data_IF_445432890520
#
_entry.id   IF_445432890520
#
_cell.length_a   1.000
_cell.length_b   1.000
_cell.length_c   1.000
_cell.angle_alpha   90.00
_cell.angle_beta   90.00
_cell.angle_gamma   90.00
#
_symmetry.space_group_name_H-M   'P 1'
#
loop_
_entity.id
_entity.type
_entity.pdbx_description
1 polymer ?
#
# COMPACT_ATOMS: atom_id res chain seq x y z
N UNK A 1 -38.65 18.48 15.74
CA UNK A 1 -37.76 18.87 14.75
C UNK A 1 -37.36 19.69 14.25
N UNK A 2 -36.38 19.63 14.25
CA UNK A 2 -35.32 21.65 14.13
C UNK A 2 -34.67 21.18 12.79
N UNK A 3 -35.14 21.92 11.28
CA UNK A 3 -35.28 21.72 9.96
C UNK A 3 -33.37 22.63 10.48
N UNK A 4 -32.31 22.35 9.99
CA UNK A 4 -31.28 22.83 9.84
C UNK A 4 -31.46 23.14 8.40
N UNK A 5 -31.42 24.82 8.52
CA UNK A 5 -31.08 24.96 6.77
C UNK A 5 -30.46 25.07 6.56
N UNK A 6 -29.43 24.43 5.77
CA UNK A 6 -27.39 24.63 5.25
C UNK A 6 -28.32 25.90 3.85
N UNK A 7 -27.93 27.45 4.39
CA UNK A 7 -27.86 28.55 3.32
C UNK A 7 -26.27 28.27 3.01
N UNK A 8 -26.24 27.41 1.99
CA UNK A 8 -24.71 27.74 1.33
C UNK A 8 -24.57 28.71 -0.05
N UNK A 9 -24.59 29.80 1.04
CA UNK A 9 -24.71 31.30 0.03
C UNK A 9 -22.67 31.32 -0.12
N UNK A 10 -22.41 30.69 -1.11
CA UNK A 10 -21.02 30.42 -1.92
C UNK A 10 -20.07 32.10 -2.31
N UNK A 11 -21.32 32.86 -2.85
CA UNK A 11 -20.57 33.76 -3.83
C UNK A 11 -19.83 34.87 -3.47
N UNK A 12 -19.65 35.24 -1.77
CA UNK A 12 -19.01 36.35 -1.18
C UNK A 12 -17.99 36.15 -0.10
N UNK A 13 -17.59 34.67 -0.13
CA UNK A 13 -16.95 34.43 1.41
C UNK A 13 -15.85 33.81 0.96
N UNK A 14 -15.54 33.52 -0.46
CA UNK A 14 -14.55 33.24 -0.57
C UNK A 14 -13.05 34.03 -1.18
N UNK A 15 -12.23 34.12 -0.18
CA UNK A 15 -11.03 34.80 -0.22
C UNK A 15 -9.70 34.99 -1.27
N UNK A 16 -10.16 35.70 -2.57
CA UNK A 16 -8.92 35.09 -3.66
C UNK A 16 -8.45 36.27 -3.23
N UNK A 17 -7.97 36.98 -2.29
CA UNK A 17 -7.30 38.22 -2.72
C UNK A 17 -5.69 37.84 -2.34
N UNK A 18 -5.19 38.02 -2.73
CA UNK A 18 -3.32 37.58 -2.73
C UNK A 18 -2.70 38.84 -1.68
N UNK A 19 -2.84 39.94 -2.48
CA UNK A 19 -2.90 41.30 -1.59
C UNK A 19 -3.84 41.74 -0.16
N UNK A 20 -3.31 42.31 0.89
CA UNK A 20 -3.73 42.84 1.87
C UNK A 20 -2.77 43.84 2.58
N UNK A 21 -3.69 44.74 2.97
CA UNK A 21 -3.07 45.98 3.64
C UNK A 21 -1.83 45.94 5.07
N UNK A 22 -1.98 44.36 5.74
CA UNK A 22 -1.22 43.90 6.42
C UNK A 22 -0.38 43.01 6.00
N UNK A 23 0.83 43.18 5.88
CA UNK A 23 1.64 42.37 5.48
C UNK A 23 2.29 40.99 6.49
N UNK A 24 1.65 41.15 7.22
CA UNK A 24 1.79 39.15 7.92
C UNK A 24 0.65 38.61 6.98
N UNK A 25 -0.76 39.47 6.99
CA UNK A 25 -1.70 38.21 6.36
C UNK A 25 -1.33 38.27 4.62
N UNK A 26 -0.83 39.21 4.33
CA UNK A 26 -0.25 38.83 2.57
C UNK A 26 1.29 37.59 2.67
N UNK A 27 1.86 38.47 3.39
CA UNK A 27 2.76 36.89 3.70
C UNK A 27 2.36 35.28 3.79
N UNK A 28 1.49 35.39 4.63
CA UNK A 28 1.08 34.32 4.90
C UNK A 28 -0.35 33.91 3.71
N UNK A 29 -0.88 34.24 2.76
CA UNK A 29 -1.79 34.47 1.73
C UNK A 29 -0.42 33.84 0.60
N UNK A 30 0.48 34.51 0.36
CA UNK A 30 1.43 34.17 -0.72
C UNK A 30 2.19 32.59 -0.26
N UNK A 31 2.44 32.55 1.17
CA UNK A 31 2.62 31.08 1.27
C UNK A 31 1.94 30.15 1.04
N UNK A 32 0.66 30.33 1.38
CA UNK A 32 -0.53 29.26 0.91
C UNK A 32 -0.79 28.95 -0.37
N UNK A 33 -0.38 29.83 -1.14
CA UNK A 33 -0.52 29.86 -2.84
C UNK A 33 0.69 29.40 -3.38
N UNK A 34 1.77 29.36 -2.67
CA UNK A 34 3.36 28.75 -3.05
C UNK A 34 3.20 27.35 -2.49
N UNK A 35 2.25 27.19 -2.12
CA UNK A 35 2.48 25.34 -1.18
C UNK A 35 1.29 24.71 -2.13
N UNK A 36 0.01 25.83 -2.20
CA UNK A 36 -0.90 25.02 -3.30
C UNK A 36 -0.59 24.47 -4.38
N UNK A 37 0.66 25.69 -5.30
CA UNK A 37 1.40 25.55 -6.28
C UNK A 37 1.75 24.13 -6.62
N UNK A 38 3.29 24.54 -5.94
CA UNK A 38 4.21 23.29 -5.70
C UNK A 38 3.48 21.75 -5.28
N UNK A 39 2.39 21.73 -4.12
CA UNK A 39 1.89 20.58 -3.87
C UNK A 39 1.01 19.90 -5.49
N UNK A 40 0.56 20.88 -5.81
CA UNK A 40 -0.27 20.25 -7.21
C UNK A 40 1.15 19.73 -8.45
N UNK A 41 1.90 20.38 -8.87
CA UNK A 41 3.31 20.19 -9.15
C UNK A 41 3.81 18.83 -8.76
N UNK A 42 4.04 18.91 -7.80
CA UNK A 42 4.67 17.19 -7.31
C UNK A 42 4.01 16.17 -7.17
N UNK A 43 2.31 16.82 -7.00
CA UNK A 43 1.31 15.68 -7.16
C UNK A 43 1.12 15.51 -8.79
N UNK A 44 1.40 16.06 -9.36
CA UNK A 44 1.37 15.97 -10.97
C UNK A 44 2.46 15.07 -11.99
N UNK A 45 3.76 15.66 -11.49
CA UNK A 45 5.00 14.43 -11.22
C UNK A 45 5.08 12.93 -10.92
N UNK A 46 4.46 12.78 -9.66
CA UNK A 46 4.05 11.88 -8.97
C UNK A 46 2.88 10.36 -9.70
N UNK A 47 2.22 10.97 -10.85
CA UNK A 47 1.32 10.56 -11.06
C UNK A 47 1.85 10.28 -13.23
N UNK A 48 2.79 10.97 -12.61
CA UNK A 48 3.73 10.01 -14.61
C UNK A 48 3.39 8.60 -15.06
N UNK A 49 4.03 7.87 -13.69
CA UNK A 49 3.67 6.10 -14.44
C UNK A 49 2.00 6.27 -13.87
N UNK A 50 1.28 6.96 -14.27
CA UNK A 50 -0.50 6.51 -13.70
C UNK A 50 -0.98 6.76 -15.32
N UNK A 51 0.06 8.15 -15.96
CA UNK A 51 -0.25 8.76 -17.43
C UNK A 51 0.35 7.61 -18.28
N UNK A 52 1.56 6.98 -17.94
CA UNK A 52 1.93 5.75 -19.22
C UNK A 52 0.68 4.86 -18.91
N UNK A 53 0.38 4.76 -17.68
CA UNK A 53 -0.98 3.73 -17.50
C UNK A 53 -2.00 4.03 -18.59
N UNK A 54 -2.41 5.19 -18.09
CA UNK A 54 -3.59 5.23 -19.36
C UNK A 54 -3.49 5.37 -20.52
N UNK A 55 -1.88 6.14 -20.90
CA UNK A 55 -2.19 5.57 -22.68
C UNK A 55 -1.98 4.38 -23.08
N UNK A 56 -1.19 3.38 -22.24
CA UNK A 56 -1.37 1.90 -22.55
C UNK A 56 -2.34 1.19 -22.54
N UNK A 57 -3.52 1.70 -21.66
CA UNK A 57 -5.06 1.03 -21.66
C UNK A 57 -5.95 1.56 -22.59
N UNK A 58 -5.63 2.78 -23.31
CA UNK A 58 -6.74 3.72 -24.33
C UNK A 58 -6.35 2.95 -25.31
N UNK A 59 -4.88 2.36 -25.58
CA UNK A 59 -4.33 2.11 -27.18
C UNK A 59 -4.20 0.56 -27.37
N UNK A 60 -4.26 -0.18 -26.51
CA UNK A 60 -3.94 -1.67 -26.50
C UNK A 60 -5.46 -2.49 -27.36
N UNK A 61 -5.32 -2.79 -28.09
CA UNK A 61 -5.82 -3.88 -29.09
C UNK A 61 -6.29 -4.75 -28.30
N UNK A 62 -5.54 -5.66 -27.90
CA UNK A 62 -5.55 -6.53 -27.26
C UNK A 62 -6.13 -6.83 -25.93
N UNK A 63 -6.19 -5.78 -25.24
CA UNK A 63 -6.98 -5.20 -24.02
C UNK A 63 -8.61 -5.46 -24.44
N UNK A 64 -8.65 -4.51 -25.80
CA UNK A 64 -10.16 -4.52 -25.93
C UNK A 64 -10.88 -5.90 -26.20
N UNK A 65 -10.15 -6.17 -27.33
CA UNK A 65 -10.72 -8.00 -27.40
C UNK A 65 -10.88 -8.63 -26.47
N UNK A 66 -10.25 -9.27 -25.38
CA UNK A 66 -10.16 -9.48 -23.78
C UNK A 66 -11.20 -9.15 -23.78
N UNK A 67 -11.73 -7.47 -23.36
CA UNK A 67 -12.94 -7.01 -22.88
C UNK A 67 -13.70 -7.09 -23.41
N UNK A 68 -13.89 -7.60 -24.87
CA UNK A 68 -15.41 -7.72 -25.84
C UNK A 68 -15.58 -9.26 -25.58
N UNK A 69 -14.82 -10.24 -25.17
CA UNK A 69 -14.71 -11.72 -25.11
C UNK A 69 -15.04 -11.86 -23.34
N UNK A 70 -15.03 -11.13 -22.35
CA UNK A 70 -14.93 -11.09 -21.50
C UNK A 70 -15.84 -12.19 -20.54
N UNK A 71 -17.33 -12.33 -20.99
CA UNK A 71 -18.44 -12.95 -20.71
C UNK A 71 -17.69 -14.11 -20.90
N UNK A 72 -17.43 -14.86 -21.87
CA UNK A 72 -16.90 -16.13 -22.59
C UNK A 72 -15.93 -16.80 -21.30
N UNK A 73 -14.61 -15.84 -21.11
CA UNK A 73 -13.83 -15.86 -20.54
C UNK A 73 -14.28 -16.24 -19.00
N UNK A 74 -15.17 -15.15 -18.23
CA UNK A 74 -15.60 -15.50 -16.94
C UNK A 74 -16.64 -16.42 -16.65
N UNK A 75 -17.38 -17.15 -17.88
CA UNK A 75 -17.84 -18.61 -17.54
C UNK A 75 -16.68 -19.75 -16.64
N UNK A 76 -15.56 -19.86 -17.09
CA UNK A 76 -14.91 -20.70 -17.06
C UNK A 76 -13.42 -20.26 -16.11
N UNK A 77 -12.98 -19.11 -16.15
CA UNK A 77 -11.90 -18.40 -15.64
C UNK A 77 -12.55 -17.12 -15.05
N UNK A 78 -11.52 -17.25 -13.30
CA UNK A 78 -12.25 -15.86 -12.15
C UNK A 78 -10.85 -14.80 -12.96
N UNK A 79 -11.61 -14.03 -14.12
CA UNK A 79 -10.75 -12.94 -14.49
C UNK A 79 -11.03 -11.83 -14.42
N UNK A 80 -10.16 -10.52 -14.93
CA UNK A 80 -10.33 -9.00 -14.13
C UNK A 80 -11.00 -8.64 -15.04
N UNK A 81 -12.43 -8.12 -14.71
CA UNK A 81 -13.82 -7.32 -15.50
C UNK A 81 -13.31 -6.02 -16.07
N UNK A 82 -14.29 -5.64 -16.60
CA UNK A 82 -14.20 -4.38 -17.34
C UNK A 82 -14.33 -3.29 -16.20
N UNK A 83 -14.72 -3.19 -15.09
CA UNK A 83 -15.20 -2.69 -14.32
C UNK A 83 -13.69 -2.17 -13.59
N UNK A 84 -12.83 -3.33 -13.28
CA UNK A 84 -11.46 -3.73 -12.24
C UNK A 84 -10.81 -3.25 -12.76
N UNK A 85 -10.74 -2.99 -14.32
CA UNK A 85 -9.53 -2.35 -14.89
C UNK A 85 -10.29 -0.96 -15.45
N UNK A 86 -11.13 -0.44 -16.09
CA UNK A 86 -11.39 0.86 -16.89
C UNK A 86 -11.92 1.42 -15.69
N UNK A 87 -13.20 0.72 -15.32
CA UNK A 87 -13.82 1.37 -14.23
C UNK A 87 -13.20 2.12 -12.74
N UNK A 88 -12.64 1.15 -12.53
CA UNK A 88 -11.03 1.95 -11.23
C UNK A 88 -10.45 2.86 -11.96
N UNK A 89 -10.00 2.70 -13.18
CA UNK A 89 -9.03 3.49 -13.74
C UNK A 89 -10.10 5.03 -13.74
N UNK A 90 -10.84 5.15 -14.17
CA UNK A 90 -11.42 6.20 -14.39
C UNK A 90 -12.14 7.06 -12.71
N UNK A 91 -12.38 6.21 -11.74
CA UNK A 91 -12.41 6.93 -10.70
C UNK A 91 -11.51 6.93 -9.75
N UNK A 92 -10.23 6.43 -10.40
CA UNK A 92 -8.88 7.21 -10.16
C UNK A 92 -8.70 8.39 -10.46
N UNK A 93 -9.20 8.72 -11.39
CA UNK A 93 -9.31 9.76 -12.51
C UNK A 93 -9.83 11.11 -11.82
N UNK A 94 -11.15 10.52 -11.46
CA UNK A 94 -12.26 11.37 -10.82
C UNK A 94 -11.44 12.10 -9.53
N UNK A 95 -11.10 11.32 -9.02
CA UNK A 95 -10.40 11.97 -7.33
C UNK A 95 -8.90 12.49 -7.75
N UNK A 96 -8.48 11.99 -8.74
CA UNK A 96 -6.91 13.17 -8.96
C UNK A 96 -7.52 14.40 -8.85
N UNK A 97 -9.21 14.87 -10.39
CA UNK A 97 -9.79 15.68 -10.62
C UNK A 97 -9.96 16.33 -9.44
N UNK A 98 -10.59 15.96 -8.34
CA UNK A 98 -11.18 16.64 -6.64
C UNK A 98 -10.08 16.50 -6.21
N UNK A 99 -9.06 15.95 -6.03
CA UNK A 99 -7.74 16.44 -5.04
C UNK A 99 -7.67 17.63 -6.22
N UNK A 100 -7.01 17.95 -7.36
CA UNK A 100 -6.60 19.15 -7.60
C UNK A 100 -7.46 20.11 -7.55
N UNK A 101 -8.95 20.42 -7.80
CA UNK A 101 -9.61 20.95 -7.28
C UNK A 101 -9.49 21.69 -6.10
N UNK A 102 -9.58 20.80 -4.73
CA UNK A 102 -8.72 21.20 -3.56
C UNK A 102 -7.81 21.77 -3.54
N UNK A 103 -6.59 21.42 -4.06
CA UNK A 103 -5.53 22.01 -3.82
C UNK A 103 -5.97 23.16 -4.26
N UNK A 104 -6.14 23.88 -5.46
CA UNK A 104 -6.28 25.19 -6.25
C UNK A 104 -7.24 25.96 -5.10
N UNK A 105 -8.17 25.13 -4.85
CA UNK A 105 -8.90 26.21 -3.72
C UNK A 105 -8.46 26.35 -2.63
N UNK A 106 -7.34 25.53 -1.92
CA UNK A 106 -6.67 25.53 -0.67
C UNK A 106 -6.58 27.10 0.62
N UNK A 107 -6.27 27.85 -0.52
CA UNK A 107 -6.09 29.27 0.08
C UNK A 107 -7.83 29.77 0.12
N UNK A 108 -8.56 30.39 -0.86
CA UNK A 108 -9.75 30.76 -0.72
C UNK A 108 -10.29 29.67 0.52
N UNK A 109 -10.27 28.57 0.46
CA UNK A 109 -10.85 27.94 1.70
C UNK A 109 -10.46 28.11 2.82
N UNK A 110 -9.43 28.12 2.94
CA UNK A 110 -8.87 28.33 4.74
C UNK A 110 -8.99 29.70 4.79
N UNK A 111 -8.43 30.55 4.24
CA UNK A 111 -8.81 31.78 4.64
C UNK A 111 -10.22 32.57 4.22
N UNK A 112 -11.66 31.94 4.29
CA UNK A 112 -12.52 32.62 4.22
C UNK A 112 -13.13 32.82 5.70
N UNK A 113 -13.96 33.90 5.47
CA UNK A 113 -14.32 34.36 6.77
C UNK A 113 -15.32 33.53 7.65
N UNK A 114 -15.14 33.56 9.27
CA UNK A 114 -16.15 32.31 10.01
C UNK A 114 -15.82 30.76 9.59
N UNK A 115 -14.74 30.27 9.06
CA UNK A 115 -13.90 29.48 9.26
C UNK A 115 -13.36 28.74 10.67
N UNK A 116 -14.38 27.64 11.17
CA UNK A 116 -14.21 27.07 12.18
C UNK A 116 -12.96 25.85 12.45
N UNK A 117 -11.70 25.99 13.12
CA UNK A 117 -10.66 24.51 12.75
C UNK A 117 -11.09 23.40 12.72
N UNK A 118 -11.92 23.09 13.53
CA UNK A 118 -12.70 21.64 12.94
C UNK A 118 -12.65 21.80 11.37
N UNK A 119 -13.37 22.92 10.57
CA UNK A 119 -13.98 23.07 9.46
C UNK A 119 -12.68 22.78 8.44
N UNK A 120 -11.41 23.45 8.80
CA UNK A 120 -9.84 23.01 7.93
C UNK A 120 -9.53 21.82 8.29
N UNK A 121 -9.66 20.92 9.19
CA UNK A 121 -9.22 19.79 9.55
C UNK A 121 -10.10 19.06 8.88
N UNK A 122 -11.37 19.16 9.14
CA UNK A 122 -12.62 18.50 7.59
C UNK A 122 -11.75 18.23 6.73
N UNK A 123 -11.66 19.34 5.61
CA UNK A 123 -10.74 19.98 4.29
C UNK A 123 -9.20 19.37 4.15
N UNK A 124 -8.36 19.20 5.17
CA UNK A 124 -7.49 18.11 5.31
C UNK A 124 -7.54 17.04 5.10
N UNK A 125 -8.33 16.22 5.85
CA UNK A 125 -9.07 15.10 5.89
C UNK A 125 -9.55 14.56 4.26
N UNK A 126 -10.23 15.45 3.99
CA UNK A 126 -11.07 15.24 2.67
C UNK A 126 -9.80 15.25 1.28
N UNK A 127 -8.67 16.19 1.23
CA UNK A 127 -8.01 16.22 0.86
C UNK A 127 -6.74 15.54 0.72
N UNK A 128 -6.38 14.58 1.86
CA UNK A 128 -5.55 13.58 1.74
C UNK A 128 -6.51 12.10 1.74
N UNK A 129 -7.40 12.06 2.24
CA UNK A 129 -8.43 11.03 1.54
C UNK A 129 -8.17 10.80 0.23
N UNK A 130 -8.66 12.15 -0.50
CA UNK A 130 -8.75 12.27 -2.19
C UNK A 130 -7.34 12.01 -2.93
N UNK A 131 -6.55 12.23 -2.21
CA UNK A 131 -4.93 11.74 -2.89
C UNK A 131 -5.14 10.36 -2.45
N UNK A 132 -5.22 9.82 -1.07
CA UNK A 132 -5.02 8.18 -0.81
C UNK A 132 -5.87 7.32 -2.01
N UNK A 133 -6.95 7.23 -1.54
CA UNK A 133 -8.31 6.87 -2.58
C UNK A 133 -7.44 7.12 -4.03
N UNK A 134 -7.05 8.36 -4.78
CA UNK A 134 -7.02 8.41 -5.96
C UNK A 134 -5.90 7.16 -6.65
N UNK A 135 -4.83 7.51 -5.66
CA UNK A 135 -3.58 6.24 -5.70
C UNK A 135 -3.94 4.72 -5.86
N UNK A 136 -4.74 4.45 -4.54
CA UNK A 136 -5.05 3.12 -4.46
C UNK A 136 -6.07 2.78 -5.33
N UNK A 137 -6.94 3.56 -6.05
CA UNK A 137 -7.89 2.93 -6.74
C UNK A 137 -6.80 2.93 -8.48
N UNK A 138 -5.86 4.07 -8.59
CA UNK A 138 -5.27 3.35 -9.85
C UNK A 138 -4.17 2.19 -9.60
N UNK A 139 -3.84 2.14 -8.60
CA UNK A 139 -2.98 0.76 -8.25
C UNK A 139 -3.68 -0.22 -8.48
N UNK A 140 -5.14 -0.50 -7.90
CA UNK A 140 -5.54 -1.55 -8.22
C UNK A 140 -6.36 -2.00 -9.58
N UNK A 141 -6.39 -0.80 -10.20
CA UNK A 141 -6.90 -0.95 -11.70
C UNK A 141 -5.26 -1.46 -12.45
N UNK A 142 -4.30 -0.84 -11.92
CA UNK A 142 -2.93 -1.12 -12.89
C UNK A 142 -2.36 -2.60 -12.51
N UNK A 143 -3.17 -3.21 -11.06
CA UNK A 143 -2.60 -4.54 -10.67
C UNK A 143 -3.75 -5.71 -11.73
N UNK A 144 -5.12 -5.21 -11.69
CA UNK A 144 -6.48 -5.61 -12.31
C UNK A 144 -5.09 -5.82 -13.98
N UNK A 145 -4.68 -4.58 -14.68
CA UNK A 145 -4.85 -4.80 -15.67
C UNK A 145 -3.04 -6.08 -15.50
N UNK A 146 -2.95 -5.98 -14.84
CA UNK A 146 -1.20 -6.62 -14.91
C UNK A 146 -1.89 -8.23 -14.76
N UNK A 147 -2.85 -8.87 -14.23
CA UNK A 147 -3.10 -10.11 -14.31
C UNK A 147 -3.56 -10.13 -16.14
N UNK A 148 -4.46 -9.16 -16.30
CA UNK A 148 -5.07 -9.20 -17.99
C UNK A 148 -3.54 -9.69 -18.69
N UNK A 149 -2.51 -8.82 -18.22
CA UNK A 149 -1.06 -9.15 -19.20
C UNK A 149 -0.36 -10.13 -18.92
N UNK A 150 -0.64 -10.82 -18.07
CA UNK A 150 -0.01 -12.20 -17.31
C UNK A 150 -0.53 -13.48 -18.30
N UNK A 151 -1.97 -13.33 -18.16
CA UNK A 151 -2.79 -14.22 -19.42
C UNK A 151 -2.93 -13.94 -20.68
N UNK A 152 -2.47 -12.76 -20.81
CA UNK A 152 -2.21 -12.40 -22.67
C UNK A 152 -1.11 -12.89 -22.54
N UNK A 153 0.14 -12.85 -21.97
CA UNK A 153 1.34 -13.71 -22.65
C UNK A 153 1.55 -14.85 -22.05
N UNK A 154 0.53 -15.13 -21.55
CA UNK A 154 0.85 -17.36 -21.10
C UNK A 154 0.02 -17.58 -22.96
N UNK A 155 -1.25 -17.04 -22.99
CA UNK A 155 -1.91 -17.01 -23.88
C UNK A 155 -1.39 -17.45 -25.76
N UNK A 156 -0.47 -16.07 -25.51
CA UNK A 156 0.11 -16.32 -26.39
C UNK A 156 1.68 -16.83 -26.90
N UNK A 157 2.18 -17.18 -25.83
CA UNK A 157 3.20 -18.01 -25.79
C UNK A 157 3.40 -19.78 -25.71
N UNK A 158 1.47 -20.10 -25.46
CA UNK A 158 1.45 -21.43 -25.57
C UNK A 158 0.73 -21.74 -26.84
N UNK A 159 1.12 -22.99 -27.35
CA UNK A 159 -0.23 -23.53 -28.84
C UNK A 159 -1.52 -23.49 -28.57
N UNK A 160 -2.23 -23.32 -29.64
CA UNK A 160 -3.81 -23.23 -29.41
C UNK A 160 -4.78 -24.49 -29.44
N UNK A 161 -3.61 -25.40 -30.05
CA UNK A 161 -3.62 -27.08 -30.66
C UNK A 161 -4.56 -27.89 -29.10
N UNK A 162 -3.52 -27.69 -28.20
CA UNK A 162 -3.61 -28.33 -27.22
C UNK A 162 -4.50 -28.03 -25.96
N UNK A 163 -4.95 -26.24 -26.93
CA UNK A 163 -6.16 -26.14 -25.54
C UNK A 163 -7.18 -26.10 -25.66
N UNK A 164 -8.64 -26.01 -24.89
CA UNK A 164 -10.13 -26.20 -25.65
C UNK A 164 -10.99 -25.38 -25.90
N UNK A 165 -11.69 -25.82 -26.99
CA UNK A 165 -12.67 -24.80 -27.91
C UNK A 165 -13.02 -23.47 -27.60
N UNK A 166 -13.00 -23.70 -26.53
CA UNK A 166 -13.88 -22.28 -26.34
C UNK A 166 -13.15 -20.88 -26.13
N UNK A 167 -11.38 -21.27 -25.60
CA UNK A 167 -10.13 -20.34 -25.86
C UNK A 167 -9.71 -20.35 -27.04
N UNK A 168 -9.47 -21.31 -28.19
CA UNK A 168 -8.33 -21.62 -29.31
C UNK A 168 -8.55 -19.79 -30.15
N UNK A 169 -9.86 -19.58 -29.98
CA UNK A 169 -9.98 -18.40 -31.18
C UNK A 169 -8.84 -16.84 -30.81
N UNK A 170 -9.19 -17.03 -29.23
CA UNK A 170 -8.66 -15.97 -28.22
C UNK A 170 -7.18 -16.19 -28.34
N UNK A 171 -6.70 -17.29 -28.59
CA UNK A 171 -5.21 -17.81 -28.04
C UNK A 171 -5.21 -17.51 -29.10
N UNK A 172 -5.40 -17.95 -30.57
CA UNK A 172 -4.54 -17.66 -31.69
C UNK A 172 -4.72 -16.16 -32.21
N UNK A 173 -5.58 -15.22 -31.87
CA UNK A 173 -5.67 -13.96 -31.71
C UNK A 173 -4.90 -13.13 -31.42
N UNK A 174 -4.22 -13.84 -29.68
CA UNK A 174 -2.88 -12.88 -29.32
C UNK A 174 -1.35 -13.54 -29.83
N UNK A 175 -1.66 -14.65 -29.94
CA UNK A 175 -0.85 -15.49 -30.53
C UNK A 175 -0.08 -14.64 -32.52
N UNK A 176 -1.10 -14.40 -32.23
CA UNK A 176 -1.12 -13.88 -34.02
C UNK A 176 -0.19 -12.09 -33.88
N UNK A 177 -0.73 -11.69 -32.36
CA UNK A 177 -0.70 -10.01 -32.64
C UNK A 177 0.84 -9.95 -31.62
N UNK A 178 0.97 -10.93 -31.22
CA UNK A 178 2.39 -11.39 -30.49
C UNK A 178 3.44 -11.54 -31.50
N UNK A 179 2.98 -12.36 -32.17
CA UNK A 179 4.44 -12.91 -33.73
C UNK A 179 4.40 -11.27 -34.54
N UNK A 180 3.19 -10.78 -34.76
CA UNK A 180 3.10 -9.04 -35.37
C UNK A 180 3.81 -8.18 -34.83
N UNK A 181 3.98 -8.24 -33.22
CA UNK A 181 4.47 -7.42 -32.40
C UNK A 181 3.40 -5.97 -32.51
N UNK A 182 2.14 -6.11 -32.02
CA UNK A 182 1.20 -5.42 -32.31
C UNK A 182 0.85 -5.08 -30.83
N UNK A 183 0.86 -3.91 -30.00
CA UNK A 183 0.44 -3.34 -29.24
C UNK A 183 0.96 -4.09 -28.16
N UNK A 184 2.16 -4.80 -27.97
CA UNK A 184 2.53 -5.36 -26.82
C UNK A 184 3.27 -4.61 -25.91
N UNK A 185 2.85 -3.92 -24.52
CA UNK A 185 3.42 -2.55 -24.03
C UNK A 185 4.79 -3.44 -22.84
N UNK A 186 4.43 -4.76 -22.38
CA UNK A 186 4.97 -5.26 -21.58
C UNK A 186 5.15 -4.41 -20.29
N UNK A 187 4.01 -4.18 -19.36
CA UNK A 187 3.59 -3.53 -18.06
C UNK A 187 3.96 -4.27 -17.36
N UNK A 188 4.37 -3.21 -16.28
CA UNK A 188 4.73 -3.97 -14.60
C UNK A 188 4.27 -4.59 -14.19
N UNK A 189 4.62 -5.76 -13.45
CA UNK A 189 4.22 -6.92 -12.55
C UNK A 189 3.12 -6.63 -11.62
N UNK A 190 2.25 -6.91 -10.87
CA UNK A 190 1.68 -6.74 -10.18
C UNK A 190 1.74 -6.56 -8.64
N UNK A 191 3.21 -6.58 -8.74
CA UNK A 191 4.06 -6.32 -7.64
C UNK A 191 4.92 -5.01 -7.16
N UNK A 192 5.38 -4.77 -8.73
CA UNK A 192 6.33 -3.65 -8.48
C UNK A 192 5.07 -2.47 -8.72
N UNK A 193 3.61 -2.56 -9.36
CA UNK A 193 2.48 -1.51 -9.49
C UNK A 193 2.29 -1.05 -7.86
N UNK A 194 2.77 -2.20 -6.49
CA UNK A 194 2.35 -1.39 -4.75
C UNK A 194 3.23 -1.33 -4.34
N UNK A 195 4.86 -1.54 -4.84
CA UNK A 195 6.25 -0.39 -4.72
C UNK A 195 5.81 0.19 -5.13
N UNK A 196 5.52 0.81 -6.47
CA UNK A 196 5.31 1.85 -6.77
C UNK A 196 4.19 2.54 -6.57
N UNK A 197 3.00 2.27 -6.16
CA UNK A 197 1.59 3.32 -5.26
C UNK A 197 2.78 3.95 -3.45
N UNK A 198 3.75 2.61 -3.21
CA UNK A 198 3.91 3.28 -1.78
C UNK A 198 4.91 4.21 -2.20
N UNK A 199 5.93 4.33 -3.18
CA UNK A 199 6.55 5.43 -3.29
C UNK A 199 5.81 7.13 -3.31
N UNK A 200 4.69 6.33 -4.25
CA UNK A 200 3.46 7.92 -4.49
C UNK A 200 3.21 8.05 -3.11
N UNK A 201 2.78 7.37 -2.44
CA UNK A 201 1.99 7.69 -1.23
C UNK A 201 3.01 8.49 -0.16
N UNK A 202 4.12 7.83 -0.46
CA UNK A 202 5.09 9.02 0.41
C UNK A 202 5.19 10.42 0.39
N UNK A 203 5.49 10.37 -0.95
CA UNK A 203 5.56 11.92 -1.44
C UNK A 203 3.85 12.77 -1.19
N UNK A 204 2.54 12.29 -1.08
CA UNK A 204 1.22 12.62 -0.53
C UNK A 204 1.07 12.86 0.66
N UNK A 205 1.64 11.90 1.04
CA UNK A 205 2.02 12.15 2.50
C UNK A 205 2.81 13.30 3.03
N UNK A 206 3.87 13.58 2.01
CA UNK A 206 4.91 14.93 2.70
C UNK A 206 4.36 15.84 2.08
N UNK A 207 3.73 15.54 1.28
CA UNK A 207 2.26 17.15 0.38
C UNK A 207 1.08 17.76 1.69
N UNK A 208 0.56 16.46 2.20
CA UNK A 208 -0.23 16.62 3.49
C UNK A 208 0.30 17.03 4.36
N UNK A 209 1.08 17.16 4.94
CA UNK A 209 1.93 17.63 6.27
C UNK A 209 2.32 19.02 5.81
N UNK A 210 2.86 19.20 4.80
CA UNK A 210 3.29 20.72 4.23
C UNK A 210 1.99 21.64 4.16
N UNK A 211 0.80 20.75 3.67
CA UNK A 211 -0.33 21.41 3.61
C UNK A 211 -0.81 22.00 5.12
N UNK A 212 -0.98 21.15 6.06
CA UNK A 212 -1.29 20.83 7.04
C UNK A 212 -0.36 21.78 8.27
N UNK A 213 0.80 21.83 7.71
CA UNK A 213 1.73 22.63 8.60
C UNK A 213 1.58 23.79 8.58
N UNK A 214 1.49 24.66 6.89
CA UNK A 214 0.89 25.99 6.62
C UNK A 214 -0.36 26.33 6.79
N UNK A 215 -1.47 25.67 7.83
CA UNK A 215 -2.94 25.63 8.13
C UNK A 215 -2.49 25.90 9.40
N UNK A 216 -2.30 25.09 10.14
CA UNK A 216 -2.42 24.79 11.71
C UNK A 216 -0.74 25.34 12.90
N UNK A 217 0.05 25.65 12.02
CA UNK A 217 1.15 26.60 12.74
C UNK A 217 0.73 27.04 13.64
N UNK A 218 1.52 26.97 14.55
CA UNK A 218 0.87 27.81 16.37
C UNK A 218 2.03 28.58 15.97
N UNK A 219 1.66 29.43 16.88
CA UNK A 219 2.74 30.83 17.37
C UNK A 219 3.63 30.04 18.06
N UNK A 220 5.18 30.61 17.73
CA UNK A 220 6.41 29.71 18.96
C UNK A 220 5.95 29.95 20.26
N UNK A 221 5.73 29.04 20.99
CA UNK A 221 5.43 29.00 22.47
C UNK A 221 4.08 28.68 23.08
N UNK A 222 3.38 27.91 22.11
CA UNK A 222 2.15 27.19 23.04
C UNK A 222 2.21 25.50 22.93
N UNK A 223 2.57 24.62 23.92
CA UNK A 223 2.34 23.55 23.90
C UNK A 223 3.38 22.63 25.30
N UNK A 224 3.22 21.87 25.08
CA UNK A 224 4.14 20.45 26.14
C UNK A 224 5.12 21.16 26.82
N UNK A 225 6.45 21.86 25.95
CA UNK A 225 7.28 22.33 25.61
C UNK A 225 7.28 23.35 27.11
N UNK A 226 6.35 24.64 26.61
CA UNK A 226 6.16 25.01 28.26
C UNK A 226 5.60 24.87 29.57
N UNK A 227 5.28 23.91 29.89
CA UNK A 227 4.93 23.14 30.98
C UNK A 227 6.81 22.68 31.46
N UNK A 228 7.52 21.98 30.47
CA UNK A 228 8.50 21.10 30.48
C UNK A 228 9.55 22.15 31.06
N UNK A 229 9.73 23.11 30.38
CA UNK A 229 10.69 24.58 30.79
C UNK A 229 10.22 25.08 32.09
N UNK A 230 9.01 24.94 32.80
CA UNK A 230 8.77 25.43 33.58
C UNK A 230 8.91 24.31 34.64
N UNK A 231 8.87 23.09 34.31
CA UNK A 231 8.90 22.22 35.76
C UNK A 231 10.57 21.87 35.89
N UNK A 232 11.57 22.09 34.85
CA UNK A 232 12.69 21.83 34.91
C UNK A 232 13.40 22.90 35.08
N UNK A 233 12.91 24.51 35.61
CA UNK A 233 13.45 25.44 36.19
C UNK A 233 13.23 25.35 37.58
N UNK A 234 12.22 24.31 38.17
CA UNK A 234 12.24 23.87 39.49
C UNK A 234 13.00 22.91 39.76
N UNK A 235 13.50 21.82 39.50
CA UNK A 235 14.61 20.67 39.24
C UNK A 235 15.99 21.44 39.13
N UNK A 236 16.68 21.63 39.87
CA UNK A 236 18.42 21.73 39.67
C UNK A 236 18.89 20.26 39.68
N UNK A 237 19.01 20.34 38.40
CA UNK A 237 19.60 18.54 37.97
C UNK A 237 21.07 18.84 37.66
N UNK A 238 21.99 18.75 38.49
CA UNK A 238 23.35 19.01 38.73
C UNK A 238 24.53 18.59 37.32
N UNK A 239 25.50 19.33 36.93
CA UNK A 239 26.40 18.77 36.89
C UNK A 239 27.18 18.08 35.96
N UNK A 240 26.79 17.13 35.39
CA UNK A 240 27.14 16.10 34.46
C UNK A 240 26.63 16.18 32.89
N UNK A 241 27.62 16.35 32.42
CA UNK A 241 27.44 17.10 30.69
C UNK A 241 26.47 15.40 29.85
N UNK A 242 27.19 14.38 30.24
CA UNK A 242 26.22 12.90 29.72
C UNK A 242 24.96 12.30 30.08
N UNK A 243 24.98 12.31 31.36
CA UNK A 243 23.89 12.24 32.81
C UNK A 243 22.78 13.59 31.64
N UNK A 244 23.09 14.91 31.69
CA UNK A 244 21.96 15.49 30.92
C UNK A 244 21.99 15.58 29.83
N UNK A 245 22.98 15.01 28.77
CA UNK A 245 22.10 14.32 27.29
C UNK A 245 21.53 13.03 27.68
N UNK A 246 21.95 12.06 28.44
CA UNK A 246 21.07 10.96 28.50
C UNK A 246 19.68 11.42 28.84
N UNK A 247 19.49 12.52 29.88
CA UNK A 247 17.96 12.85 30.53
C UNK A 247 17.52 13.44 29.45
N UNK A 248 18.42 14.34 28.41
CA UNK A 248 17.44 14.76 27.29
C UNK A 248 16.97 13.87 26.31
N UNK A 249 17.63 12.70 26.02
CA UNK A 249 16.96 11.32 25.34
C UNK A 249 15.74 10.90 25.87
N UNK A 250 15.89 10.74 27.57
CA UNK A 250 14.78 10.23 27.59
C UNK A 250 13.34 11.50 28.55
N UNK A 251 13.97 12.69 28.09
CA UNK A 251 12.99 13.77 28.27
C UNK A 251 11.82 13.65 27.44
N UNK A 252 10.77 13.31 28.05
CA UNK A 252 9.28 13.52 27.80
C UNK A 252 9.30 14.47 26.61
N UNK A 253 9.02 14.76 25.56
CA UNK A 253 8.29 16.29 25.10
C UNK A 253 8.28 15.26 23.21
N UNK A 254 7.55 16.60 23.00
CA UNK A 254 6.52 15.44 21.46
C UNK A 254 7.78 15.07 20.36
N UNK A 255 8.83 15.85 20.51
CA UNK A 255 10.29 15.43 19.81
C UNK A 255 11.18 13.72 20.02
N UNK A 256 11.40 13.79 21.36
CA UNK A 256 11.49 12.21 21.69
C UNK A 256 10.53 11.23 21.89
N UNK A 257 8.79 11.78 22.23
CA UNK A 257 8.12 10.44 21.55
C UNK A 257 8.00 10.37 20.46
N UNK A 258 8.43 11.37 19.37
CA UNK A 258 8.45 10.52 17.92
C UNK A 258 9.65 9.74 18.02
N UNK A 259 10.77 10.11 18.61
CA UNK A 259 12.33 9.43 18.44
C UNK A 259 11.73 8.39 18.59
N UNK A 260 10.81 7.60 20.05
CA UNK A 260 10.78 6.36 20.42
C UNK A 260 9.74 5.83 19.14
N UNK A 261 8.80 6.41 18.75
CA UNK A 261 7.97 5.49 18.48
C UNK A 261 8.52 5.34 16.83
N UNK A 262 9.37 6.20 16.55
CA UNK A 262 10.55 6.03 15.19
C UNK A 262 11.32 4.51 15.39
N UNK A 263 11.61 4.23 16.25
CA UNK A 263 12.60 3.49 16.72
C UNK A 263 11.93 2.47 16.84
N UNK A 264 10.69 1.68 17.19
CA UNK A 264 9.38 1.18 17.52
C UNK A 264 8.94 0.89 15.93
N UNK A 265 8.36 1.76 15.27
CA UNK A 265 8.02 1.18 13.86
C UNK A 265 9.57 0.35 13.08
N UNK A 266 10.49 1.12 13.15
CA UNK A 266 11.60 0.53 12.71
C UNK A 266 11.62 -1.09 13.62
N UNK A 267 12.05 -1.44 14.58
CA UNK A 267 11.96 -2.65 14.68
C UNK A 267 10.85 -4.02 14.54
N UNK A 268 9.80 -2.90 14.45
CA UNK A 268 8.47 -4.13 14.01
C UNK A 268 7.97 -4.08 12.24
N UNK A 269 8.36 -2.75 11.43
CA UNK A 269 8.83 -3.00 9.90
C UNK A 269 10.04 -3.78 9.77
N UNK A 270 10.76 -3.56 10.08
CA UNK A 270 11.88 -4.36 9.39
C UNK A 270 11.83 -5.86 9.18
N UNK A 271 11.63 -6.62 9.87
CA UNK A 271 11.44 -8.19 9.64
C UNK A 271 10.17 -8.01 8.32
N UNK A 272 9.16 -7.51 8.89
CA UNK A 272 8.34 -7.42 7.74
C UNK A 272 8.53 -7.15 6.21
N UNK A 273 9.37 -5.95 6.14
CA UNK A 273 10.07 -5.47 4.96
C UNK A 273 10.46 -6.81 4.29
N UNK A 274 11.66 -7.34 4.99
CA UNK A 274 12.94 -8.14 4.51
C UNK A 274 11.80 -9.20 4.21
N UNK A 275 10.67 -9.80 4.54
CA UNK A 275 9.66 -11.03 4.54
C UNK A 275 8.89 -10.50 3.07
N UNK A 276 8.63 -9.34 3.00
CA UNK A 276 7.74 -8.46 1.59
C UNK A 276 9.18 -8.79 0.54
N UNK A 277 9.85 -8.15 0.64
CA UNK A 277 11.19 -8.17 -0.31
C UNK A 277 11.42 -9.95 -0.62
N UNK A 278 11.55 -11.07 0.23
CA UNK A 278 11.67 -12.03 -0.29
C UNK A 278 10.17 -12.78 -1.40
N UNK A 279 9.13 -11.95 -0.75
CA UNK A 279 7.78 -12.66 -1.49
C UNK A 279 7.80 -12.20 -2.53
N UNK A 280 7.99 -11.21 -3.05
CA UNK A 280 8.11 -10.57 -4.28
C UNK A 280 8.88 -10.47 -5.32
N UNK A 281 10.46 -11.41 -5.58
CA UNK A 281 11.87 -11.15 -6.26
C UNK A 281 11.51 -12.56 -6.64
N UNK A 282 11.44 -12.17 -8.02
CA UNK A 282 10.97 -13.67 -8.97
C UNK A 282 11.94 -14.74 -8.57
N UNK A 283 13.48 -15.27 -8.25
CA UNK A 283 14.30 -15.59 -8.27
C UNK A 283 14.18 -16.53 -6.75
N UNK A 284 13.27 -15.94 -6.16
CA UNK A 284 13.00 -16.47 -4.45
C UNK A 284 12.02 -17.94 -4.39
N UNK A 285 12.27 -19.00 -3.79
CA UNK A 285 11.86 -20.17 -3.74
C UNK A 285 9.97 -19.78 -3.20
N UNK A 286 10.02 -18.60 -2.09
CA UNK A 286 9.02 -18.23 -2.19
C UNK A 286 8.13 -17.74 -3.06
N UNK A 287 8.24 -16.95 -4.05
CA UNK A 287 7.92 -16.48 -5.09
C UNK A 287 7.43 -17.33 -5.90
N UNK A 288 8.07 -18.49 -6.53
CA UNK A 288 7.78 -19.48 -7.00
C UNK A 288 7.10 -20.54 -6.60
N UNK A 289 6.52 -20.35 -5.52
CA UNK A 289 5.85 -21.70 -5.31
C UNK A 289 4.53 -20.74 -4.40
N UNK A 290 4.64 -19.43 -4.87
CA UNK A 290 3.47 -18.71 -4.88
C UNK A 290 2.61 -18.91 -6.46
N UNK A 291 3.64 -18.25 -7.17
CA UNK A 291 3.13 -18.76 -8.63
C UNK A 291 2.55 -19.72 -9.17
N UNK A 292 3.01 -20.70 -8.55
CA UNK A 292 2.84 -22.71 -9.41
C UNK A 292 1.95 -22.66 -8.29
N UNK A 293 1.17 -22.18 -6.85
CA UNK A 293 0.22 -22.72 -6.19
C UNK A 293 -1.07 -22.08 -6.23
N UNK A 294 -0.76 -20.87 -6.88
CA UNK A 294 -2.04 -19.30 -7.13
C UNK A 294 -2.09 -19.33 -9.00
N UNK A 295 -1.22 -18.95 -9.35
CA UNK A 295 -1.30 -18.10 -10.73
C UNK A 295 -1.30 -19.66 -11.50
N UNK A 296 -0.10 -20.44 -11.57
CA UNK A 296 -0.69 -20.95 -13.05
C UNK A 296 -1.39 -22.31 -12.89
N UNK A 297 -2.38 -22.94 -11.40
CA UNK A 297 -2.85 -23.72 -11.62
C UNK A 297 -4.26 -23.15 -11.88
N UNK A 298 -4.49 -21.76 -12.20
CA UNK A 298 -5.32 -20.83 -12.56
C UNK A 298 -5.41 -20.73 -14.42
N UNK A 299 -3.76 -20.61 -14.66
CA UNK A 299 -3.89 -20.45 -16.27
C UNK A 299 -4.17 -21.93 -17.26
N UNK A 300 -3.60 -22.84 -16.23
CA UNK A 300 -3.76 -24.10 -16.93
C UNK A 300 -5.05 -24.78 -17.12
N UNK A 301 -6.62 -24.26 -16.83
CA UNK A 301 -7.44 -24.19 -16.72
C UNK A 301 -7.91 -24.38 -18.23
N UNK A 302 -7.46 -23.98 -18.95
CA UNK A 302 -7.65 -23.96 -20.87
C UNK A 302 -7.32 -24.80 -21.46
N UNK A 303 -6.60 -25.78 -20.92
CA UNK A 303 -6.24 -27.33 -21.66
C UNK A 303 -7.16 -28.10 -22.08
N UNK A 304 -7.07 -28.91 -22.39
CA UNK A 304 -7.85 -30.46 -22.90
C UNK A 304 -7.51 -31.26 -21.74
N UNK A 305 -6.42 -31.23 -21.19
CA UNK A 305 -5.82 -32.19 -19.95
C UNK A 305 -6.23 -31.04 -18.66
N UNK A 306 -7.16 -30.18 -18.44
CA UNK A 306 -7.10 -29.64 -17.10
C UNK A 306 -8.25 -31.00 -16.46
N UNK A 307 -8.81 -31.54 -16.83
CA UNK A 307 -9.22 -32.28 -15.98
C UNK A 307 -8.43 -32.81 -14.73
N UNK A 308 -7.53 -33.45 -15.78
CA UNK A 308 -6.44 -34.45 -14.53
C UNK A 308 -5.59 -33.72 -14.03
N UNK A 309 -4.88 -32.59 -14.63
CA UNK A 309 -4.27 -31.05 -13.84
C UNK A 309 -5.13 -30.85 -12.42
N UNK A 310 -6.06 -30.73 -12.64
CA UNK A 310 -6.93 -30.04 -11.40
C UNK A 310 -7.48 -31.20 -10.36
N UNK A 311 -8.00 -32.34 -11.25
CA UNK A 311 -7.50 -33.92 -9.85
C UNK A 311 -5.93 -33.59 -9.62
N UNK A 312 -5.09 -33.60 -9.68
CA UNK A 312 -3.85 -33.76 -9.46
C UNK A 312 -3.77 -32.45 -8.35
N UNK A 313 -3.74 -31.48 -8.30
CA UNK A 313 -4.22 -30.16 -7.62
C UNK A 313 -4.90 -30.30 -6.28
N UNK A 314 -5.92 -30.74 -7.00
CA UNK A 314 -7.12 -30.97 -5.91
C UNK A 314 -6.39 -31.80 -4.57
N UNK A 315 -5.98 -33.03 -5.17
CA UNK A 315 -5.62 -34.15 -4.44
C UNK A 315 -4.34 -33.24 -3.48
N UNK A 316 -3.63 -32.87 -4.15
CA UNK A 316 -2.54 -32.48 -3.52
C UNK A 316 -3.02 -31.23 -2.00
N UNK A 317 -4.10 -30.53 -2.45
CA UNK A 317 -4.83 -29.89 -1.82
C UNK A 317 -5.80 -29.73 -0.44
N UNK A 318 -5.93 -31.24 -0.41
CA UNK A 318 -6.85 -32.26 0.13
C UNK A 318 -6.98 -31.57 1.45
N UNK A 319 -8.17 -30.19 0.95
CA UNK A 319 -8.83 -30.00 2.33
C UNK A 319 -8.55 -28.82 3.12
N UNK A 320 -7.49 -28.27 2.60
CA UNK A 320 -6.55 -26.93 2.98
C UNK A 320 -6.81 -25.90 2.15
N UNK A 321 -8.14 -25.01 2.59
CA UNK A 321 -8.64 -23.78 2.20
C UNK A 321 -7.48 -23.05 2.08
N UNK A 322 -6.70 -22.87 1.10
CA UNK A 322 -5.82 -21.65 0.17
C UNK A 322 -6.82 -20.49 0.43
N UNK A 323 -5.77 -19.15 1.41
CA UNK A 323 -6.36 -18.21 1.19
C UNK A 323 -6.37 -17.43 -0.19
N UNK A 324 -6.63 -15.89 -0.38
CA UNK A 324 -6.70 -15.42 -1.76
C UNK A 324 -4.84 -15.32 -2.02
N UNK A 325 -4.55 -15.11 -3.55
CA UNK A 325 -3.49 -14.65 -3.31
C UNK A 325 -3.11 -13.41 -3.52
N UNK A 326 -4.11 -12.66 -3.49
CA UNK A 326 -4.05 -11.40 -3.10
C UNK A 326 -4.30 -10.87 -1.52
N UNK A 327 -5.16 -11.64 -0.31
CA UNK A 327 -4.13 -11.54 0.86
C UNK A 327 -2.67 -12.21 1.01
N UNK A 328 -2.48 -13.37 0.56
CA UNK A 328 -1.20 -14.40 0.67
C UNK A 328 -0.15 -12.76 -0.12
N UNK A 329 -0.07 -12.49 -0.96
CA UNK A 329 0.72 -12.08 -1.39
C UNK A 329 1.15 -10.20 -1.59
N UNK A 330 -0.33 -9.80 -1.69
CA UNK A 330 -0.20 -8.37 -1.98
C UNK A 330 -0.98 -7.17 -1.02
N UNK A 331 -1.55 -8.28 0.27
CA UNK A 331 -2.08 -7.04 1.22
C UNK A 331 -0.86 -7.13 2.68
N UNK A 332 0.30 -7.82 2.76
CA UNK A 332 1.47 -7.53 3.69
C UNK A 332 2.57 -6.61 2.80
N UNK A 333 2.28 -6.59 1.40
CA UNK A 333 3.33 -5.45 0.82
C UNK A 333 2.50 -4.08 0.84
N UNK A 334 1.40 -3.88 0.96
CA UNK A 334 0.58 -2.85 0.70
C UNK A 334 0.35 -2.02 2.25
N UNK A 335 0.39 -2.84 2.91
CA UNK A 335 0.55 -3.03 4.70
C UNK A 335 1.67 -2.18 5.30
N UNK A 336 2.62 -2.88 4.65
CA UNK A 336 4.24 -2.58 5.16
C UNK A 336 4.71 -1.23 4.34
N UNK A 337 4.14 -0.71 2.98
CA UNK A 337 3.80 0.32 2.89
C UNK A 337 3.06 1.52 3.27
N UNK A 338 2.07 1.49 3.61
CA UNK A 338 1.12 2.19 4.37
C UNK A 338 1.87 2.56 6.01
N UNK A 339 2.12 1.61 6.57
CA UNK A 339 2.85 1.68 7.99
C UNK A 339 3.95 2.33 7.66
N UNK A 340 4.65 1.95 6.52
CA UNK A 340 6.23 3.02 6.45
C UNK A 340 6.03 4.45 6.21
N UNK A 341 4.85 4.78 5.09
CA UNK A 341 4.07 6.25 4.64
C UNK A 341 3.74 6.50 6.35
N UNK A 342 3.26 5.89 7.00
CA UNK A 342 2.90 6.74 8.48
C UNK A 342 4.12 7.06 9.41
N UNK A 343 5.16 6.65 9.31
CA UNK A 343 5.97 6.51 10.03
C UNK A 343 6.56 7.88 9.52
N UNK A 344 7.06 7.94 8.35
CA UNK A 344 7.50 9.44 7.88
C UNK A 344 6.75 10.22 8.20
N UNK A 345 5.23 10.64 9.21
CA UNK A 345 5.04 11.55 9.85
C UNK A 345 5.65 12.24 10.96
N UNK A 346 6.05 11.32 11.97
CA UNK A 346 7.07 11.23 13.23
C UNK A 346 8.48 11.57 12.35
N UNK A 347 8.77 10.77 11.48
CA UNK A 347 10.60 11.74 11.01
C UNK A 347 10.19 13.31 10.75
N UNK A 348 9.03 13.58 9.64
CA UNK A 348 9.11 15.29 9.39
C UNK A 348 8.86 15.78 11.20
N UNK A 349 7.94 14.88 11.90
CA UNK A 349 8.05 15.87 13.39
C UNK A 349 9.33 15.90 14.10
N UNK A 350 10.40 14.82 13.94
CA UNK A 350 11.28 15.01 14.39
C UNK A 350 12.44 16.03 14.00
N UNK A 351 12.45 15.67 12.51
CA UNK A 351 12.76 17.26 12.20
C UNK A 351 13.01 18.58 12.15
N UNK A 352 11.91 18.79 12.16
CA UNK A 352 11.14 20.38 12.42
C UNK A 352 11.10 20.57 13.62
N UNK A 353 10.77 19.90 14.66
CA UNK A 353 10.55 20.35 15.63
C UNK A 353 8.67 20.31 15.80
N UNK A 354 8.22 20.71 17.47
CA UNK A 354 6.92 21.05 17.89
C UNK A 354 6.24 22.16 17.27
N UNK A 355 5.42 21.85 15.67
CA UNK A 355 4.77 22.53 15.61
C UNK A 355 3.57 22.66 14.90
N UNK A 356 3.48 20.30 15.14
CA UNK A 356 2.17 19.51 15.12
C UNK A 356 1.18 20.42 16.61
N UNK A 357 -0.12 20.08 16.04
CA UNK A 357 -1.22 20.40 17.28
C UNK A 357 -1.54 18.79 17.17
N UNK A 358 -1.66 19.20 18.77
CA UNK A 358 -1.84 17.89 19.69
C UNK A 358 -2.72 16.65 19.49
N UNK A 359 -3.62 17.05 18.51
CA UNK A 359 -5.00 16.47 18.16
C UNK A 359 -4.16 15.69 16.68
N UNK A 360 -3.60 16.56 15.95
CA UNK A 360 -3.02 15.44 14.65
C UNK A 360 -1.66 14.68 15.06
N UNK A 361 -1.18 15.18 16.05
CA UNK A 361 -0.22 14.07 16.55
C UNK A 361 -0.84 12.89 17.21
N UNK A 362 -1.85 12.58 18.26
CA UNK A 362 -2.99 12.16 18.71
C UNK A 362 -3.18 11.02 18.18
N UNK A 363 -3.72 11.73 16.51
CA UNK A 363 -4.64 10.99 15.62
C UNK A 363 -3.50 10.09 14.80
N UNK A 364 -2.66 10.49 14.57
CA UNK A 364 -1.29 9.61 13.67
C UNK A 364 -0.80 8.48 14.44
N UNK A 365 -0.85 8.70 15.50
CA UNK A 365 0.03 8.01 16.84
C UNK A 365 -0.85 7.06 16.91
N UNK A 366 -2.48 6.85 16.53
CA UNK A 366 -3.36 6.08 17.08
C UNK A 366 -3.27 5.05 15.36
N UNK A 367 -3.10 5.89 14.60
CA UNK A 367 -3.39 5.52 13.31
C UNK A 367 -1.58 4.22 12.73
N UNK A 368 -0.61 4.83 13.50
CA UNK A 368 0.68 4.14 13.53
C UNK A 368 0.76 2.81 14.23
N UNK A 369 -0.40 3.45 15.70
CA UNK A 369 -0.32 2.02 16.46
C UNK A 369 -1.46 0.54 15.51
N UNK A 370 -2.23 0.68 14.61
CA UNK A 370 -3.67 -0.04 14.23
C UNK A 370 -2.41 0.04 12.69
N UNK A 371 -1.77 0.29 12.45
CA UNK A 371 -0.86 -0.15 11.20
C UNK A 371 0.08 -1.02 11.85
N UNK A 372 0.76 -1.05 12.85
CA UNK A 372 2.06 -1.75 13.25
C UNK A 372 1.16 -3.20 13.83
N UNK A 373 0.19 -3.35 14.42
CA UNK A 373 -0.31 -4.50 14.77
C UNK A 373 -1.17 -5.00 13.21
N UNK A 374 -2.10 -4.30 12.76
CA UNK A 374 -2.52 -4.82 10.98
C UNK A 374 -1.08 -5.61 10.31
N UNK A 375 0.17 -5.16 10.28
CA UNK A 375 1.51 -5.56 9.50
C UNK A 375 1.83 -6.91 9.57
N UNK A 376 1.66 -7.04 11.22
CA UNK A 376 2.60 -7.73 11.40
C UNK A 376 0.95 -8.75 11.74
N UNK A 377 0.29 -8.90 11.87
CA UNK A 377 -1.11 -9.44 12.26
C UNK A 377 -0.96 -10.18 10.52
N UNK A 378 -1.28 -9.45 9.40
CA UNK A 378 -0.86 -9.99 8.26
C UNK A 378 0.33 -10.67 7.55
N UNK A 379 1.04 -10.18 8.27
CA UNK A 379 2.44 -11.17 7.69
C UNK A 379 2.46 -11.96 8.54
N UNK A 380 2.29 -11.85 9.90
CA UNK A 380 2.40 -13.57 10.08
C UNK A 380 1.27 -14.53 9.71
N UNK A 381 0.29 -14.03 9.14
CA UNK A 381 -0.66 -14.82 8.59
C UNK A 381 -0.33 -15.75 7.33
N UNK A 382 0.29 -14.54 6.30
CA UNK A 382 0.87 -14.84 5.27
C UNK A 382 2.24 -15.96 5.55
N UNK A 383 2.85 -15.27 6.48
CA UNK A 383 3.96 -16.57 6.60
C UNK A 383 3.45 -17.96 6.79
N UNK A 384 2.55 -18.72 7.96
CA UNK A 384 1.70 -19.33 8.15
C UNK A 384 1.44 -20.07 7.21
N UNK A 385 0.99 -19.56 6.37
CA UNK A 385 0.46 -19.97 4.80
C UNK A 385 1.15 -20.57 4.41
N UNK A 386 2.10 -19.94 3.68
CA UNK A 386 3.16 -20.26 2.74
C UNK A 386 4.27 -21.23 3.71
N UNK A 387 4.60 -21.12 4.90
CA UNK A 387 5.05 -22.28 5.35
C UNK A 387 3.99 -23.91 5.57
N UNK A 388 2.51 -23.41 5.08
CA UNK A 388 1.88 -25.03 5.26
C UNK A 388 1.79 -25.36 3.81
N UNK A 389 1.95 -24.49 2.89
CA UNK A 389 2.18 -24.46 1.15
C UNK A 389 3.45 -25.05 0.98
N UNK A 390 4.65 -24.84 1.73
CA UNK A 390 5.88 -25.71 1.54
C UNK A 390 5.84 -26.92 1.89
N UNK A 391 4.98 -27.21 3.42
CA UNK A 391 4.94 -28.46 3.67
C UNK A 391 4.32 -29.61 3.07
N UNK A 392 3.50 -29.02 2.51
CA UNK A 392 2.27 -30.03 1.36
C UNK A 392 3.46 -30.45 -0.05
N UNK A 393 4.40 -28.97 -0.33
CA UNK A 393 5.23 -28.87 -1.18
C UNK A 393 6.45 -30.39 -0.84
N UNK A 394 6.56 -30.14 -0.09
CA UNK A 394 7.91 -31.07 0.52
C UNK A 394 7.16 -32.21 0.97
N UNK A 395 6.08 -32.65 0.81
CA UNK A 395 5.49 -34.08 1.51
C UNK A 395 5.72 -35.45 0.91
N UNK A 396 6.30 -36.13 1.21
CA UNK A 396 7.21 -37.77 0.24
C UNK A 396 5.58 -38.63 0.02
N UNK A 397 4.63 -37.90 0.09
CA UNK A 397 3.35 -38.96 0.10
C UNK A 397 3.19 -38.81 -1.73
N UNK A 398 3.89 -40.18 -2.30
CA UNK A 398 3.70 -39.92 -3.54
C UNK A 398 2.67 -39.51 -4.09
N UNK A 399 1.32 -40.14 -3.84
CA UNK A 399 -0.08 -39.70 -4.34
C UNK A 399 -0.42 -38.48 -4.01
N UNK A 400 -0.18 -37.50 -3.41
CA UNK A 400 -0.12 -35.86 -3.40
C UNK A 400 1.00 -35.42 -3.17
N UNK A 401 1.77 -35.89 -3.73
CA UNK A 401 3.29 -35.38 -4.07
C UNK A 401 3.73 -34.56 -4.94
N UNK A 402 4.33 -33.19 -4.53
CA UNK A 402 3.93 -31.94 -5.79
C UNK A 402 5.03 -32.81 -6.94
N UNK A 403 5.63 -33.65 -6.83
CA UNK A 403 6.37 -34.36 -8.19
C UNK A 403 5.44 -34.87 -9.21
N UNK A 404 4.57 -35.57 -8.29
CA UNK A 404 3.63 -36.28 -9.15
C UNK A 404 2.09 -35.00 -10.03
N UNK A 405 2.08 -33.88 -9.52
CA UNK A 405 1.66 -32.64 -9.82
C UNK A 405 2.26 -32.29 -11.18
N UNK A 406 3.62 -31.99 -10.80
CA UNK A 406 4.22 -31.63 -11.84
C UNK A 406 4.78 -31.96 -13.33
N UNK A 407 4.90 -33.76 -12.82
CA UNK A 407 4.74 -34.52 -13.72
C UNK A 407 3.51 -34.56 -14.80
N UNK A 408 2.16 -34.82 -14.14
CA UNK A 408 1.03 -35.03 -15.00
C UNK A 408 1.01 -33.37 -15.78
N UNK A 409 1.50 -31.81 -15.32
CA UNK A 409 1.52 -31.11 -15.74
C UNK A 409 2.12 -30.96 -17.16
N UNK A 410 3.68 -31.77 -17.00
CA UNK A 410 4.57 -31.96 -17.75
C UNK A 410 4.24 -32.45 -19.16
N UNK A 411 3.25 -34.07 -18.92
CA UNK A 411 3.06 -34.94 -19.56
C UNK A 411 1.44 -34.25 -20.33
N UNK A 412 1.13 -33.31 -19.66
CA UNK A 412 -0.30 -32.80 -20.38
C UNK A 412 -0.14 -31.52 -21.16
N UNK A 413 0.78 -30.83 -21.18
CA UNK A 413 1.07 -29.81 -21.37
C UNK A 413 2.87 -29.83 -22.41
N UNK A 414 3.15 -30.83 -22.91
CA UNK A 414 4.67 -31.17 -23.43
C UNK A 414 5.55 -30.56 -23.98
N UNK A 415 4.29 -29.73 -25.24
CA UNK A 415 4.98 -28.90 -26.26
C UNK A 415 5.26 -27.41 -25.67
N UNK A 416 4.25 -27.00 -24.70
CA UNK A 416 4.30 -25.82 -24.20
C UNK A 416 5.23 -25.46 -22.44
N UNK A 417 5.79 -26.92 -22.09
CA UNK A 417 6.13 -26.77 -21.08
C UNK A 417 7.10 -25.76 -21.06
N UNK A 418 8.17 -25.81 -22.51
CA UNK A 418 9.75 -24.93 -21.75
C UNK A 418 9.44 -23.51 -21.80
N UNK A 419 7.77 -22.97 -22.58
CA UNK A 419 7.54 -21.78 -22.45
C UNK A 419 6.50 -21.41 -21.06
N UNK A 420 6.71 -22.32 -20.61
CA UNK A 420 5.96 -21.80 -19.32
C UNK A 420 6.94 -21.95 -17.89
N UNK A 421 7.78 -22.66 -18.12
CA UNK A 421 8.93 -22.58 -17.32
C UNK A 421 9.73 -21.37 -17.37
N UNK A 422 9.82 -20.73 -18.32
CA UNK A 422 10.68 -19.56 -18.82
C UNK A 422 9.65 -18.27 -18.18
N UNK A 423 8.70 -18.14 -18.43
CA UNK A 423 7.38 -17.02 -17.39
C UNK A 423 7.57 -17.62 -16.18
N UNK A 424 7.66 -18.88 -15.77
CA UNK A 424 6.95 -19.03 -14.58
C UNK A 424 8.60 -20.19 -14.02
N UNK A 425 9.55 -19.49 -13.47
CA UNK A 425 10.87 -20.56 -13.42
C UNK A 425 10.11 -21.28 -11.88
N UNK A 426 10.83 -22.29 -11.93
CA UNK A 426 10.51 -22.96 -10.92
C UNK A 426 11.82 -23.09 -9.56
N UNK A 427 13.11 -22.38 -9.57
CA UNK A 427 14.02 -21.71 -9.42
C UNK A 427 14.13 -22.37 -7.85
N UNK A 428 14.14 -24.13 -8.37
CA UNK A 428 14.79 -25.16 -7.36
C UNK A 428 13.55 -25.73 -6.50
N UNK A 429 12.41 -25.31 -6.45
CA UNK A 429 11.19 -25.99 -5.82
C UNK A 429 10.95 -26.92 -6.42
N UNK A 430 11.70 -27.72 -7.50
CA UNK A 430 11.77 -29.04 -8.02
C UNK A 430 11.31 -30.63 -7.43
N UNK A 431 12.80 -30.01 -5.91
CA UNK A 431 12.52 -31.34 -5.45
C UNK A 431 12.69 -30.82 -3.51
N UNK A 432 13.10 -31.20 -2.27
CA UNK A 432 12.72 -30.50 -1.49
C UNK A 432 13.59 -29.28 -1.34
N UNK A 433 12.71 -28.07 -0.97
CA UNK A 433 13.26 -27.16 -0.50
C UNK A 433 13.67 -26.07 1.03
N UNK A 434 13.92 -25.54 1.52
CA UNK A 434 13.67 -24.80 2.64
C UNK A 434 13.42 -23.24 2.16
N UNK A 435 12.27 -22.63 2.97
CA UNK A 435 12.26 -21.42 2.87
C UNK A 435 12.92 -20.91 3.94
N UNK A 436 13.55 -19.31 3.26
CA UNK A 436 14.55 -18.50 4.20
C UNK A 436 14.08 -17.75 5.33
N UNK A 437 12.75 -17.93 6.07
CA UNK A 437 12.32 -17.64 6.85
C UNK A 437 12.14 -19.01 7.66
N UNK A 438 11.11 -18.19 9.15
CA UNK A 438 10.96 -18.95 10.57
C UNK A 438 10.17 -20.41 10.17
N UNK A 439 10.25 -21.46 10.89
CA UNK A 439 9.43 -22.32 10.94
C UNK A 439 8.07 -22.01 11.17
N UNK A 440 6.75 -22.48 10.81
CA UNK A 440 5.36 -21.56 11.71
C UNK A 440 5.14 -21.70 13.56
N UNK A 441 6.21 -22.15 13.89
CA UNK A 441 6.29 -22.53 15.18
C UNK A 441 6.76 -20.98 16.09
N UNK A 442 8.04 -20.73 15.07
CA UNK A 442 9.02 -19.58 15.71
C UNK A 442 8.55 -18.23 15.07
N UNK A 443 7.86 -18.61 13.72
CA UNK A 443 6.88 -17.15 13.12
C UNK A 443 5.68 -16.90 14.45
N UNK A 444 4.91 -17.90 14.75
CA UNK A 444 4.20 -17.80 16.14
C UNK A 444 4.93 -16.72 16.89
N UNK A 445 5.96 -17.27 17.57
CA UNK A 445 6.96 -16.59 18.47
C UNK A 445 7.26 -15.22 18.22
N UNK A 446 7.83 -15.47 17.21
CA UNK A 446 8.29 -13.99 16.51
C UNK A 446 7.07 -13.03 16.34
N UNK A 447 5.31 -13.09 16.11
CA UNK A 447 4.41 -12.22 16.20
C UNK A 447 4.16 -12.05 17.85
N UNK A 448 4.18 -12.85 18.47
CA UNK A 448 3.57 -12.87 20.13
C UNK A 448 4.88 -11.81 20.61
N UNK A 449 5.83 -11.61 20.12
CA UNK A 449 7.37 -10.96 20.86
C UNK A 449 6.91 -9.91 20.44
N UNK A 450 6.64 -9.70 18.52
CA UNK A 450 6.32 -8.63 18.23
C UNK A 450 5.32 -7.44 18.50
N UNK A 451 3.88 -8.01 18.76
CA UNK A 451 2.89 -7.78 19.05
C UNK A 451 2.99 -7.22 21.00
N UNK A 452 3.76 -8.17 21.68
CA UNK A 452 3.72 -7.89 23.23
C UNK A 452 4.72 -6.22 22.91
N UNK A 453 6.15 -6.18 22.22
CA UNK A 453 6.69 -5.56 22.45
C UNK A 453 5.85 -4.16 21.59
N UNK A 454 5.12 -3.98 20.78
CA UNK A 454 4.08 -2.77 20.42
C UNK A 454 3.37 -2.35 21.03
N UNK A 455 2.58 -3.18 21.62
CA UNK A 455 1.44 -3.07 23.14
C UNK A 455 1.99 -1.92 24.05
N UNK A 456 3.38 -3.26 24.83
CA UNK A 456 3.94 -2.29 26.19
C UNK A 456 4.47 -1.10 25.24
N UNK A 457 4.94 -0.71 24.60
CA UNK A 457 5.76 0.61 24.02
C UNK A 457 4.24 1.72 23.66
N UNK A 458 3.08 1.27 22.79
CA UNK A 458 2.35 2.35 22.84
C UNK A 458 1.80 2.16 24.12
N UNK A 459 1.38 1.78 24.90
CA UNK A 459 1.00 1.82 26.82
C UNK A 459 1.84 2.27 26.91
N UNK A 460 3.22 2.75 27.30
CA UNK A 460 4.16 3.16 28.28
C UNK A 460 4.06 5.09 27.02
N UNK A 461 4.07 4.97 25.97
CA UNK A 461 4.62 6.47 25.50
C UNK A 461 3.08 6.96 25.58
N UNK A 462 1.98 6.44 25.42
CA UNK A 462 0.25 7.09 25.57
C UNK A 462 0.42 7.25 27.16
N UNK A 463 0.58 6.48 28.12
CA UNK A 463 0.71 6.35 29.78
C UNK A 463 1.05 8.07 30.08
N UNK A 464 2.85 8.15 29.12
CA UNK A 464 3.54 9.65 29.57
C UNK A 464 2.71 10.63 29.07
N UNK A 465 2.12 10.32 27.74
CA UNK A 465 1.36 11.70 27.00
C UNK A 465 0.30 12.11 27.92
N UNK A 466 -0.20 11.46 28.39
CA UNK A 466 -1.66 11.37 28.89
C UNK A 466 -1.61 12.15 30.57
N UNK A 467 -0.90 11.61 31.51
CA UNK A 467 -0.05 12.47 32.15
C UNK A 467 0.35 13.79 32.32
N UNK A 468 1.35 14.36 31.20
CA UNK A 468 1.40 15.53 30.66
C UNK A 468 0.26 16.07 30.29
N UNK A 469 -0.85 16.08 30.05
CA UNK A 469 -2.18 16.67 29.30
C UNK A 469 -2.69 16.86 30.71
N UNK A 470 -2.84 15.74 31.73
CA UNK A 470 -3.59 16.43 33.31
C UNK A 470 -3.15 17.39 34.09
N UNK A 471 -1.51 17.10 33.99
CA UNK A 471 -1.11 17.99 34.68
C UNK A 471 -1.06 19.59 34.46
N UNK A 472 -1.34 19.81 33.31
CA UNK A 472 -1.44 20.72 32.14
C UNK A 472 -3.31 21.31 32.64
N UNK A 473 -4.16 20.86 33.15
CA UNK A 473 -5.44 21.19 33.89
C UNK A 473 -5.40 21.51 35.30
N UNK A 474 -4.33 20.79 35.68
CA UNK A 474 -4.19 20.99 37.30
C UNK A 474 -3.60 22.82 37.87
N UNK A 475 -2.51 22.96 36.92
CA UNK A 475 -1.97 24.04 36.95
C UNK A 475 -2.56 25.26 35.92
#
# INVERSE_FOLDING_TARGET
MNKLKFNFNFKNNLNWKIKDANLEIQRKNWALYKVSFFSALIFLVVLSPFYVFIYITQNNINLDFYLQNINILSEHLNVPNNFQIIGLLWMSVGFIVLSLILILFLKPFVTMKNRTENMRLIYVMTLTGSFTLSLLLGALSQYNYSQFEEFFKYEALTTADTKVEWIKFISSYFTKNWNDKIDIYNWQSNTIVWWSMFMQLMVVFGITITVQNKIFSKKDNQGIERYITYTLRSKNISANKTLKSFLRIFRVSEKTMSGWLIIVAIFAILPQLIFTILLTVPTTNINSVLNWTYKINYLLQDYSTSPAINEAYNNLMNGTNNGSFFIVNSLPIIMTGVTISSTFFFVSALIRGNNSSDSIFAAQYFVLFLGLITLTSFSAYTKIEINKIAELWNSDNTASSWSNYLNVIQEGIKDDWKSIITLYPLNGIQGKFKLEWLSTNSTIAETIIELSFIIATFAIVGYESFKIKNNKLIN
#
